data_IF_599480066089
#
_entry.id   IF_599480066089
#
_cell.length_a   1.000
_cell.length_b   1.000
_cell.length_c   1.000
_cell.angle_alpha   90.00
_cell.angle_beta   90.00
_cell.angle_gamma   90.00
#
_symmetry.space_group_name_H-M   'P 1'
#
loop_
_entity.id
_entity.type
_entity.pdbx_description
1 polymer ?
#
# COMPACT_ATOMS: atom_id res chain seq x y z
N UNK A 1 16.01 0.87 -13.31
CA UNK A 1 16.28 2.31 -13.40
C UNK A 1 16.67 3.30 -12.42
N UNK A 2 16.80 4.34 -12.91
CA UNK A 2 17.29 5.17 -11.51
C UNK A 2 16.00 5.57 -10.67
N UNK A 3 16.30 5.55 -8.89
CA UNK A 3 15.10 5.64 -8.37
C UNK A 3 13.78 6.88 -9.01
N UNK A 4 14.96 8.42 -8.89
CA UNK A 4 14.10 9.21 -9.27
C UNK A 4 13.47 9.63 -10.33
N UNK A 5 13.57 8.75 -11.60
CA UNK A 5 13.38 8.95 -13.42
C UNK A 5 12.30 7.52 -12.56
N UNK A 6 12.31 6.40 -12.19
CA UNK A 6 11.34 5.80 -11.84
C UNK A 6 10.09 6.37 -11.16
N UNK A 7 9.85 6.90 -9.98
CA UNK A 7 9.19 7.50 -9.21
C UNK A 7 8.32 9.01 -10.10
N UNK A 8 9.14 9.71 -10.83
CA UNK A 8 8.58 10.62 -11.46
C UNK A 8 7.77 9.59 -12.79
N UNK A 9 7.83 8.43 -13.11
CA UNK A 9 7.05 7.86 -14.01
C UNK A 9 6.06 7.22 -13.71
N UNK A 10 6.52 7.15 -12.56
CA UNK A 10 5.47 5.84 -11.54
C UNK A 10 4.05 7.47 -11.14
N UNK A 11 4.37 8.18 -10.53
CA UNK A 11 3.59 9.44 -10.86
C UNK A 11 3.11 9.81 -11.71
N UNK A 12 3.32 10.17 -13.15
CA UNK A 12 2.74 9.89 -13.98
C UNK A 12 1.37 8.69 -14.47
N UNK A 13 2.23 7.97 -14.83
CA UNK A 13 1.27 6.77 -14.99
C UNK A 13 0.24 6.53 -14.25
N UNK A 14 0.14 6.65 -12.76
CA UNK A 14 -0.92 6.79 -11.61
C UNK A 14 -1.56 8.35 -11.77
N UNK A 15 -1.15 9.23 -11.96
CA UNK A 15 -2.40 10.42 -12.85
C UNK A 15 -2.77 9.54 -13.83
N UNK A 16 -2.10 9.58 -14.68
CA UNK A 16 -2.86 8.58 -16.03
C UNK A 16 -4.09 7.85 -15.72
N UNK A 17 -3.62 6.78 -14.97
CA UNK A 17 -4.27 5.73 -14.67
C UNK A 17 -5.55 6.17 -14.02
N UNK A 18 -6.11 7.16 -12.78
CA UNK A 18 -6.39 7.52 -12.06
C UNK A 18 -7.39 8.84 -12.45
N UNK A 19 -6.55 9.38 -13.71
CA UNK A 19 -7.05 10.86 -14.22
C UNK A 19 -8.59 10.65 -14.69
N UNK A 20 -9.24 9.80 -14.84
CA UNK A 20 -10.68 9.93 -14.86
C UNK A 20 -11.55 9.89 -13.14
N UNK A 21 -10.83 9.57 -12.39
CA UNK A 21 -11.40 9.56 -11.18
C UNK A 21 -11.88 10.86 -10.43
N UNK A 22 -11.59 12.16 -10.86
CA UNK A 22 -12.17 13.40 -10.97
C UNK A 22 -13.30 13.38 -10.27
N UNK A 23 -14.25 12.26 -10.78
CA UNK A 23 -15.86 12.28 -10.65
C UNK A 23 -16.08 11.24 -10.02
N UNK A 24 -15.13 10.40 -9.59
CA UNK A 24 -15.53 9.13 -8.65
C UNK A 24 -14.32 9.27 -7.27
N UNK A 25 -14.82 9.77 -5.88
CA UNK A 25 -14.28 9.25 -4.90
C UNK A 25 -13.56 8.14 -5.11
N UNK A 26 -12.49 8.20 -4.29
CA UNK A 26 -11.33 9.67 -4.20
C UNK A 26 -10.69 10.24 -5.13
N UNK A 27 -10.40 11.03 -4.77
CA UNK A 27 -9.72 12.51 -6.16
C UNK A 27 -8.11 12.09 -5.92
N UNK A 28 -7.50 11.79 -6.92
CA UNK A 28 -5.99 11.90 -6.54
C UNK A 28 -5.79 13.20 -7.08
N UNK A 29 -4.50 13.87 -5.96
CA UNK A 29 -4.43 14.79 -6.11
C UNK A 29 -2.63 15.14 -5.35
N UNK A 30 -1.36 15.27 -6.33
CA UNK A 30 -0.17 15.30 -5.89
C UNK A 30 0.19 16.54 -5.26
N UNK A 31 -0.46 17.87 -6.07
CA UNK A 31 -0.06 18.84 -5.80
C UNK A 31 -0.34 19.36 -4.10
N UNK A 32 -1.28 19.16 -3.79
CA UNK A 32 -1.25 19.89 -2.11
C UNK A 32 -1.71 18.53 -1.54
N UNK A 33 -1.55 17.34 -2.07
CA UNK A 33 -1.59 16.47 -1.23
C UNK A 33 -0.79 15.24 -0.76
N UNK A 34 -0.39 14.37 1.14
CA UNK A 34 -0.20 13.43 0.52
C UNK A 34 -0.37 12.47 0.33
N UNK A 35 0.28 11.47 -1.16
CA UNK A 35 -0.23 10.13 -1.60
C UNK A 35 0.76 9.31 -1.09
N UNK A 36 -0.35 7.97 -0.72
CA UNK A 36 1.01 6.78 -0.95
C UNK A 36 0.52 6.02 -2.29
N UNK A 37 1.72 5.28 -2.46
CA UNK A 37 1.57 4.39 -3.88
C UNK A 37 2.60 3.14 -3.27
N UNK A 38 1.77 2.27 -3.01
CA UNK A 38 2.42 0.97 -2.87
C UNK A 38 2.54 0.24 -4.48
N UNK A 39 3.76 -0.29 -4.75
CA UNK A 39 4.00 -1.27 -5.99
C UNK A 39 4.42 -2.49 -5.46
N UNK A 40 3.75 -3.14 -5.92
CA UNK A 40 4.13 -4.63 -5.92
C UNK A 40 5.29 -5.19 -6.28
N UNK A 41 6.08 -6.23 -6.08
CA UNK A 41 7.21 -7.13 -6.79
C UNK A 41 8.74 -6.45 -7.46
N UNK A 42 8.77 -4.98 -6.64
CA UNK A 42 10.04 -3.87 -7.10
C UNK A 42 11.24 -4.08 -6.03
N UNK A 43 11.51 -3.79 -5.61
CA UNK A 43 13.18 -3.80 -5.24
C UNK A 43 14.08 -2.60 -5.41
N UNK A 44 14.65 -1.63 -4.89
CA UNK A 44 15.65 -0.21 -4.59
C UNK A 44 17.19 -1.22 -4.09
N UNK A 45 17.59 -1.26 -4.92
CA UNK A 45 19.47 -1.89 -4.78
C UNK A 45 20.07 -0.80 -5.26
N UNK A 46 21.08 0.74 -4.09
CA UNK A 46 21.74 1.11 -4.83
C UNK A 46 21.31 1.92 -5.83
N UNK A 47 20.35 2.78 -5.04
CA UNK A 47 19.43 3.71 -5.73
C UNK A 47 18.97 3.65 -6.96
N UNK A 48 18.60 2.39 -7.60
CA UNK A 48 18.10 2.06 -8.39
C UNK A 48 16.86 0.94 -8.48
N UNK A 49 15.57 0.69 -9.56
CA UNK A 49 14.41 0.54 -9.00
C UNK A 49 14.36 -0.98 -10.02
N UNK A 50 14.35 -2.24 -9.55
CA UNK A 50 14.61 -3.56 -10.38
C UNK A 50 13.34 -4.45 -10.26
N UNK A 51 13.01 -4.92 -10.91
CA UNK A 51 11.63 -6.15 -10.67
C UNK A 51 12.11 -7.11 -10.30
N UNK A 52 11.60 -8.03 -9.17
CA UNK A 52 12.06 -9.06 -8.26
C UNK A 52 10.82 -10.05 -9.10
N UNK A 53 11.01 -11.27 -8.11
CA UNK A 53 10.08 -12.10 -8.73
C UNK A 53 8.63 -12.02 -8.23
N UNK A 54 7.85 -11.18 -7.17
CA UNK A 54 6.65 -10.79 -6.63
C UNK A 54 6.35 -12.17 -6.25
N UNK A 55 7.06 -12.64 -4.75
CA UNK A 55 6.94 -13.61 -4.03
C UNK A 55 5.69 -13.43 -3.26
N UNK A 56 4.81 -14.24 -3.12
CA UNK A 56 3.69 -14.18 -1.93
C UNK A 56 4.61 -13.96 -0.67
N UNK A 57 3.59 -13.28 0.71
CA UNK A 57 4.02 -13.39 1.80
C UNK A 57 5.55 -12.96 1.99
N UNK A 58 5.95 -12.35 1.42
CA UNK A 58 7.82 -11.55 1.38
C UNK A 58 7.64 -9.97 1.67
N UNK A 59 8.43 -9.04 1.72
CA UNK A 59 8.97 -8.05 2.06
C UNK A 59 9.80 -7.96 1.01
N UNK A 60 8.76 -7.84 -0.35
CA UNK A 60 9.00 -7.48 -1.41
C UNK A 60 8.69 -6.42 -2.27
N UNK A 61 7.61 -5.86 -1.72
CA UNK A 61 7.15 -4.73 -2.41
C UNK A 61 7.36 -3.46 -1.72
N UNK A 62 7.31 -2.14 -2.35
CA UNK A 62 7.79 -0.90 -1.66
C UNK A 62 6.43 0.02 -1.96
N UNK A 63 6.64 0.58 -0.66
CA UNK A 63 5.69 1.64 -0.25
C UNK A 63 6.46 3.07 -0.35
N UNK A 64 5.95 3.85 -1.76
CA UNK A 64 6.25 5.20 -1.33
C UNK A 64 5.49 6.16 -1.25
N UNK A 65 6.05 7.22 -0.25
CA UNK A 65 4.83 8.63 0.27
C UNK A 65 5.56 9.69 -0.30
N UNK A 66 4.66 9.97 -1.63
CA UNK A 66 5.10 11.32 -2.56
C UNK A 66 4.35 12.73 -1.56
N UNK A 67 5.19 13.51 -1.63
CA UNK A 67 5.08 14.60 -0.27
C UNK A 67 4.21 15.92 -1.66
N UNK A 68 3.15 16.66 -0.89
CA UNK A 68 2.83 17.56 -1.52
C UNK A 68 3.71 18.45 -2.45
N UNK A 69 3.69 18.08 -3.89
CA UNK A 69 4.13 19.19 -5.10
C UNK A 69 4.80 18.00 -5.52
N UNK A 70 4.72 16.93 -5.70
CA UNK A 70 5.16 15.70 -6.51
C UNK A 70 6.51 15.61 -6.56
N UNK A 71 7.75 16.73 -5.94
CA UNK A 71 8.71 16.88 -5.70
C UNK A 71 9.95 16.08 -4.91
N UNK A 72 9.50 15.14 -4.25
CA UNK A 72 10.31 14.74 -3.01
C UNK A 72 9.22 13.35 -2.69
N UNK A 73 9.60 12.41 -2.43
CA UNK A 73 8.97 10.97 -1.94
C UNK A 73 10.29 10.26 -1.07
N UNK A 74 9.29 9.48 -0.11
CA UNK A 74 10.19 8.70 0.53
C UNK A 74 9.62 6.92 0.37
N UNK A 75 10.34 5.80 0.60
CA UNK A 75 10.33 4.72 -0.01
C UNK A 75 10.70 3.53 1.31
N UNK A 76 9.46 2.48 1.71
CA UNK A 76 9.94 1.78 2.76
C UNK A 76 9.49 0.39 1.99
N UNK A 77 10.30 -0.69 2.39
CA UNK A 77 10.28 -1.86 1.92
C UNK A 77 8.61 -2.54 2.75
N UNK A 78 8.31 -3.35 2.10
CA UNK A 78 6.59 -3.67 2.95
C UNK A 78 6.47 -4.91 1.48
N UNK A 79 5.21 -5.79 2.43
CA UNK A 79 4.59 -6.35 1.70
C UNK A 79 2.82 -6.18 1.98
N UNK A 80 2.82 -5.88 0.50
CA UNK A 80 1.20 -5.85 0.12
C UNK A 80 0.42 -7.04 0.02
N UNK A 81 0.98 -8.25 -0.47
CA UNK A 81 0.43 -9.75 -0.13
C UNK A 81 0.80 -10.63 1.37
N UNK A 82 0.42 -9.60 2.51
CA UNK A 82 0.69 -10.65 3.59
C UNK A 82 0.07 -11.60 3.84
N UNK A 83 0.63 -12.95 3.60
CA UNK A 83 -0.05 -14.44 4.08
C UNK A 83 -0.43 -15.88 3.82
N UNK A 84 0.86 -16.67 4.23
CA UNK A 84 1.15 -17.79 3.68
C UNK A 84 0.62 -18.32 4.77
N UNK A 85 -0.86 -19.02 4.91
CA UNK A 85 -1.08 -19.50 5.98
C UNK A 85 -1.58 -21.24 5.51
N UNK A 86 -1.88 -21.89 6.50
CA UNK A 86 -2.21 -23.15 6.82
C UNK A 86 -3.48 -23.41 6.05
N UNK A 87 -3.93 -24.49 5.71
CA UNK A 87 -5.31 -24.68 4.85
C UNK A 87 -6.66 -24.40 5.87
N UNK A 88 -6.27 -25.26 7.31
CA UNK A 88 -7.03 -24.56 8.51
C UNK A 88 -7.30 -23.03 8.73
N UNK A 89 -6.16 -22.06 8.32
CA UNK A 89 -6.95 -20.50 8.87
C UNK A 89 -6.62 -19.99 7.20
N UNK A 90 -6.91 -20.45 6.11
CA UNK A 90 -7.71 -19.94 4.59
C UNK A 90 -9.15 -20.87 4.97
N UNK A 91 -9.41 -21.86 5.33
CA UNK A 91 -10.66 -22.05 5.72
C UNK A 91 -11.57 -21.42 6.88
N UNK A 92 -10.78 -21.30 7.51
CA UNK A 92 -11.53 -20.54 8.72
C UNK A 92 -11.62 -18.57 8.45
N UNK A 93 -10.13 -17.85 8.11
CA UNK A 93 -10.62 -16.54 7.66
C UNK A 93 -10.50 -16.17 6.23
N UNK A 94 -9.98 -16.94 5.40
CA UNK A 94 -9.62 -16.81 3.92
C UNK A 94 -8.23 -15.71 3.89
N UNK A 95 -7.59 -15.93 3.18
CA UNK A 95 -6.95 -14.78 2.96
C UNK A 95 -7.07 -13.47 1.93
N UNK A 96 -7.17 -12.49 1.64
CA UNK A 96 -7.68 -11.33 1.75
C UNK A 96 -6.08 -10.13 0.67
N UNK A 97 -6.58 -10.46 -0.64
CA UNK A 97 -5.51 -9.24 -0.95
C UNK A 97 -6.43 -7.92 -1.70
N UNK A 98 -5.37 -7.09 -1.46
CA UNK A 98 -6.03 -5.43 -1.55
C UNK A 98 -5.84 -5.76 -3.90
N UNK A 99 -6.87 -5.43 -4.64
CA UNK A 99 -6.72 -5.02 -5.46
C UNK A 99 -5.90 -3.74 -5.97
N UNK A 100 -5.23 -3.52 -7.12
CA UNK A 100 -5.15 -2.99 -7.68
C UNK A 100 -6.61 -1.59 -7.69
N UNK A 101 -5.77 -0.39 -7.50
CA UNK A 101 -7.06 0.55 -6.80
C UNK A 101 -6.55 1.86 -6.37
N UNK A 102 -7.38 2.69 -6.15
CA UNK A 102 -7.40 4.16 -5.54
C UNK A 102 -8.21 4.17 -4.55
N UNK A 103 -7.40 4.10 -3.06
CA UNK A 103 -8.46 4.10 -2.14
C UNK A 103 -7.78 5.03 -0.93
N UNK A 104 -8.87 5.43 -0.49
CA UNK A 104 -8.47 6.13 1.51
C UNK A 104 -8.08 5.52 2.39
N UNK A 105 -6.73 5.83 2.96
CA UNK A 105 -6.88 5.91 4.28
C UNK A 105 -6.62 6.80 5.25
N UNK A 106 -6.44 6.55 6.27
CA UNK A 106 -6.67 7.42 7.85
C UNK A 106 -5.43 7.47 8.93
N UNK A 107 -5.14 8.19 9.07
CA UNK A 107 -4.37 8.04 10.90
C UNK A 107 -5.19 7.26 11.98
N UNK A 108 -5.11 6.22 12.26
CA UNK A 108 -6.04 5.78 13.91
C UNK A 108 -4.75 4.96 14.06
N UNK A 109 -5.92 4.04 15.00
CA UNK A 109 -5.18 3.00 16.02
C UNK A 109 -5.20 1.74 14.85
N UNK A 110 -4.31 0.67 15.31
CA UNK A 110 -4.43 -0.55 14.72
C UNK A 110 -3.98 -1.47 16.01
N UNK A 111 -4.72 -2.08 16.81
CA UNK A 111 -3.95 -3.08 17.84
C UNK A 111 -3.48 -2.68 19.22
N UNK A 112 -3.91 -1.10 18.86
CA UNK A 112 -3.41 -0.35 20.36
C UNK A 112 -1.93 0.52 19.67
N UNK A 113 -1.85 0.24 18.42
CA UNK A 113 -0.15 1.04 17.80
C UNK A 113 -1.38 2.20 16.59
N UNK A 114 -0.36 3.39 16.43
CA UNK A 114 -0.79 3.98 15.70
C UNK A 114 -0.13 3.88 14.21
N UNK A 115 -1.41 3.38 13.56
CA UNK A 115 -1.43 3.27 12.04
C UNK A 115 -2.27 3.80 11.12
N UNK A 116 -2.39 3.42 10.03
CA UNK A 116 -2.97 4.46 8.87
C UNK A 116 -3.98 3.32 8.39
N UNK A 117 -5.32 3.18 9.11
CA UNK A 117 -6.13 2.62 8.96
C UNK A 117 -7.46 2.56 7.52
N UNK A 118 -8.18 2.17 7.08
CA UNK A 118 -8.68 1.84 5.97
C UNK A 118 -10.40 3.07 6.03
N UNK A 119 -10.24 3.72 5.40
CA UNK A 119 -11.13 4.82 5.15
C UNK A 119 -11.85 4.94 4.40
N UNK A 120 -11.76 4.42 2.92
CA UNK A 120 -12.99 3.96 1.98
C UNK A 120 -13.02 2.57 2.18
N UNK A 121 -14.14 1.97 1.46
CA UNK A 121 -13.91 0.33 1.09
C UNK A 121 -12.65 0.18 0.03
N UNK A 122 -12.53 -0.94 0.10
CA UNK A 122 -11.34 -1.33 -0.93
C UNK A 122 -11.89 -2.76 -1.48
N UNK A 123 -11.57 -2.97 -3.03
CA UNK A 123 -11.96 -3.68 -3.95
C UNK A 123 -10.41 -4.84 -3.39
N UNK A 124 -11.13 -6.60 -2.70
CA UNK A 124 -10.00 -7.41 -2.61
C UNK A 124 -10.27 -8.49 -3.26
N UNK A 125 -9.94 -9.78 -2.82
CA UNK A 125 -9.95 -10.91 -3.42
C UNK A 125 -10.09 -11.83 -2.06
N UNK A 126 -10.21 -13.12 -2.42
CA UNK A 126 -10.39 -14.11 -1.11
C UNK A 126 -9.78 -15.56 -1.90
N UNK A 127 -8.60 -16.12 -1.97
CA UNK A 127 -8.17 -17.51 -2.24
C UNK A 127 -9.16 -18.49 -1.51
N UNK A 128 -10.50 -18.54 -2.59
CA UNK A 128 -11.18 -19.66 -2.03
C UNK A 128 -10.96 -20.70 -2.35
N UNK A 129 -10.40 -21.10 -3.49
CA UNK A 129 -9.99 -22.51 -4.15
C UNK A 129 -9.02 -22.79 -3.37
N UNK A 130 -7.84 -22.44 -2.91
CA UNK A 130 -6.94 -22.70 -1.79
C UNK A 130 -5.39 -22.65 -2.95
N UNK A 131 -5.35 -22.33 -3.95
CA UNK A 131 -4.16 -22.35 -4.76
C UNK A 131 -3.04 -21.43 -4.54
N UNK A 132 -3.66 -20.34 -3.61
CA UNK A 132 -2.22 -19.44 -3.80
C UNK A 132 -2.02 -18.73 -5.03
N UNK A 133 -2.68 -18.32 -5.73
CA UNK A 133 -2.40 -18.10 -7.15
C UNK A 133 -3.82 -16.50 -7.19
N UNK A 134 -3.62 -15.35 -7.11
CA UNK A 134 -4.41 -14.40 -7.31
C UNK A 134 -5.33 -14.42 -8.52
N UNK A 135 -6.29 -14.32 -9.29
CA UNK A 135 -6.26 -15.00 -10.45
C UNK A 135 -7.93 -14.17 -10.66
N UNK A 136 -8.62 -14.07 -11.94
CA UNK A 136 -10.00 -14.07 -11.89
C UNK A 136 -11.00 -14.65 -11.55
N UNK A 137 -10.62 -15.98 -11.13
CA UNK A 137 -11.51 -17.15 -10.22
C UNK A 137 -11.56 -16.51 -8.83
N UNK A 138 -10.72 -15.94 -8.56
CA UNK A 138 -11.39 -15.63 -7.06
C UNK A 138 -12.57 -14.16 -7.15
N UNK A 139 -12.92 -14.71 -5.75
CA UNK A 139 -14.44 -13.77 -5.67
C UNK A 139 -13.72 -12.30 -5.47
N UNK A 140 -14.42 -10.79 -6.12
CA UNK A 140 -13.95 -9.81 -5.80
C UNK A 140 -15.10 -8.75 -5.11
N UNK A 141 -14.36 -8.54 -3.68
CA UNK A 141 -15.52 -7.79 -2.76
C UNK A 141 -14.99 -6.39 -2.40
N UNK A 142 -15.93 -5.57 -2.36
CA UNK A 142 -15.91 -4.19 -1.87
C UNK A 142 -16.11 -4.01 -0.31
N UNK A 143 -15.55 -3.67 0.69
CA UNK A 143 -15.79 -3.83 1.72
C UNK A 143 -14.91 -2.82 2.66
N UNK A 144 -15.21 -2.89 3.70
CA UNK A 144 -14.11 -2.11 4.93
C UNK A 144 -13.94 -3.19 6.03
N UNK A 145 -12.82 -3.99 5.33
CA UNK A 145 -12.15 -4.98 6.04
C UNK A 145 -11.32 -5.25 6.77
N UNK A 146 -10.50 -4.01 6.99
CA UNK A 146 -9.54 -3.79 7.98
C UNK A 146 -8.15 -3.80 7.25
N UNK A 147 -7.93 -3.13 6.08
CA UNK A 147 -6.91 -3.66 5.06
C UNK A 147 -6.19 -1.67 5.46
N UNK A 148 -5.31 -2.21 6.13
CA UNK A 148 -4.49 -0.93 7.03
C UNK A 148 -2.89 -1.50 6.41
N UNK A 149 -2.31 0.03 6.71
CA UNK A 149 -0.77 0.00 6.29
C UNK A 149 -0.37 -0.18 7.84
N UNK A 150 0.56 -0.48 8.38
CA UNK A 150 0.95 -1.05 9.84
C UNK A 150 2.45 -1.20 9.86
N UNK A 151 3.05 -1.67 10.97
CA UNK A 151 4.60 -1.81 11.13
C UNK A 151 4.44 -3.47 11.72
N UNK A 152 5.54 -3.96 11.12
CA UNK A 152 5.43 -5.96 11.76
C UNK A 152 5.63 -5.38 13.34
N UNK A 153 5.09 -6.72 13.76
CA UNK A 153 5.31 -6.36 15.53
C UNK A 153 7.04 -7.10 15.91
N UNK A 154 7.41 -8.26 15.40
CA UNK A 154 9.04 -8.39 15.77
C UNK A 154 9.57 -8.44 13.81
N UNK A 155 10.54 -8.70 14.09
CA UNK A 155 11.62 -8.84 12.99
C UNK A 155 11.33 -10.48 12.67
N UNK A 156 11.29 -10.14 11.19
CA UNK A 156 10.77 -11.42 10.30
C UNK A 156 10.69 -11.06 9.14
N UNK A 157 11.27 -12.61 7.92
CA UNK A 157 11.24 -12.08 6.49
C UNK A 157 10.09 -12.46 5.77
N UNK A 158 8.70 -12.68 6.33
CA UNK A 158 7.67 -13.48 6.34
C UNK A 158 6.60 -12.49 7.12
N UNK A 159 5.42 -12.85 6.45
CA UNK A 159 4.55 -11.94 7.43
C UNK A 159 3.35 -12.37 8.26
N UNK A 160 2.93 -13.92 7.54
CA UNK A 160 1.98 -15.42 7.85
C UNK A 160 0.53 -14.33 8.13
N UNK A 161 0.07 -15.27 8.98
CA UNK A 161 -1.72 -14.79 9.11
C UNK A 161 -2.08 -13.60 9.93
N UNK A 162 -0.58 -13.05 10.61
CA UNK A 162 -1.32 -12.30 11.45
C UNK A 162 -1.74 -10.62 10.88
N UNK A 163 -1.76 -10.55 9.80
CA UNK A 163 -2.47 -9.50 9.00
C UNK A 163 -2.32 -9.80 7.30
N UNK A 164 -3.27 -10.57 7.18
CA UNK A 164 -3.87 -10.60 5.99
C UNK A 164 -4.73 -9.54 5.18
N UNK A 165 -3.90 -9.54 4.17
CA UNK A 165 -4.65 -8.66 3.01
C UNK A 165 -3.83 -7.50 3.80
N UNK A 166 -3.17 -6.55 4.70
CA UNK A 166 -2.56 -5.55 5.24
C UNK A 166 -1.62 -5.31 4.40
N UNK A 167 -1.17 -4.04 4.27
CA UNK A 167 0.42 -3.63 3.40
C UNK A 167 0.86 -3.59 5.08
N UNK A 168 2.54 -4.18 5.35
CA UNK A 168 3.15 -4.16 6.35
C UNK A 168 4.16 -3.61 6.03
N UNK A 169 4.82 -2.70 6.60
CA UNK A 169 6.43 -2.38 6.55
C UNK A 169 7.33 -3.66 7.44
N UNK A 170 8.26 -3.66 6.24
CA UNK A 170 9.62 -4.55 7.11
C UNK A 170 9.97 -3.85 8.95
N UNK A 171 10.13 -2.54 8.93
CA UNK A 171 10.31 -1.58 10.11
C UNK A 171 9.40 -2.77 10.93
N UNK A 172 9.34 -2.69 12.63
CA UNK A 172 8.34 -2.78 13.53
C UNK A 172 8.29 -1.46 14.19
N UNK A 173 6.98 -1.67 15.02
CA UNK A 173 6.27 -0.31 16.03
C UNK A 173 7.44 0.45 16.56
N UNK A 174 8.40 0.03 17.39
CA UNK A 174 9.74 0.69 17.70
C UNK A 174 10.76 1.46 16.92
N UNK A 175 11.02 1.18 15.34
CA UNK A 175 11.78 1.10 14.94
C UNK A 175 11.59 2.71 14.25
N UNK A 176 12.60 3.44 14.26
CA UNK A 176 12.57 5.23 13.77
C UNK A 176 12.26 5.10 12.12
N UNK A 177 12.34 4.44 11.43
CA UNK A 177 11.63 4.21 9.51
C UNK A 177 9.95 3.97 9.80
N UNK A 178 9.32 3.42 10.82
CA UNK A 178 8.07 3.26 11.29
C UNK A 178 7.82 4.60 11.87
N UNK A 179 8.43 5.07 12.75
CA UNK A 179 8.41 6.60 13.75
C UNK A 179 8.06 7.73 12.53
N UNK A 180 9.11 7.64 12.07
CA UNK A 180 9.09 8.83 11.08
C UNK A 180 7.96 9.05 10.15
N UNK A 181 8.00 7.73 9.27
CA UNK A 181 6.41 7.60 8.46
C UNK A 181 5.75 8.06 9.45
N UNK A 182 4.90 7.42 10.37
CA UNK A 182 3.43 7.60 10.99
C UNK A 182 3.55 8.89 11.45
N UNK A 183 4.76 9.46 11.94
CA UNK A 183 4.47 11.06 12.63
C UNK A 183 4.47 12.15 11.44
N UNK A 184 4.96 11.47 9.88
CA UNK A 184 4.67 12.68 9.19
C UNK A 184 3.32 12.51 8.44
N UNK A 185 2.88 11.81 8.96
CA UNK A 185 1.38 11.59 8.31
C UNK A 185 0.24 11.67 9.36
N UNK A 186 0.64 11.85 10.77
CA UNK A 186 0.15 12.19 12.03
C UNK A 186 -0.20 14.01 11.70
N UNK A 187 1.10 14.79 11.52
CA UNK A 187 1.41 15.88 11.13
C UNK A 187 0.30 16.63 10.12
N UNK A 188 0.18 15.73 9.25
CA UNK A 188 -0.30 16.04 8.15
C UNK A 188 -1.72 15.78 7.81
N UNK A 189 -2.40 14.81 8.76
CA UNK A 189 -3.47 14.67 9.43
C UNK A 189 -4.07 15.84 10.07
N UNK A 190 -3.25 16.86 11.04
CA UNK A 190 -3.77 17.36 11.76
C UNK A 190 -3.72 18.75 11.03
N UNK A 191 -2.85 19.00 9.85
CA UNK A 191 -2.86 20.20 9.29
C UNK A 191 -4.49 20.01 8.53
N UNK A 192 -4.20 19.12 7.38
CA UNK A 192 -5.97 18.63 6.75
C UNK A 192 -6.67 19.58 7.48
N UNK A 193 -7.01 18.29 8.70
CA UNK A 193 -8.20 18.58 9.61
C UNK A 193 -8.51 20.21 9.89
N UNK A 194 -7.36 21.15 10.40
CA UNK A 194 -7.33 22.23 10.57
C UNK A 194 -8.15 23.17 9.20
N UNK A 195 -7.93 22.60 8.26
CA UNK A 195 -8.49 23.42 7.03
C UNK A 195 -9.65 22.48 6.09
N UNK A 196 -10.02 21.14 6.83
CA UNK A 196 -11.07 20.33 6.49
C UNK A 196 -11.36 19.49 7.68
N UNK A 197 -12.58 20.08 8.55
CA UNK A 197 -12.35 19.38 9.67
C UNK A 197 -13.17 17.61 9.24
N UNK A 198 -13.95 17.38 8.04
CA UNK A 198 -14.16 16.46 7.79
C UNK A 198 -13.44 15.88 6.50
N UNK A 199 -11.65 16.30 6.71
CA UNK A 199 -10.94 15.42 5.84
C UNK A 199 -10.71 13.49 6.10
N UNK A 200 -10.76 12.94 4.83
CA UNK A 200 -11.50 11.62 4.71
C UNK A 200 -10.18 10.51 5.13
N UNK A 201 -9.40 11.32 4.75
CA UNK A 201 -8.15 10.89 4.59
C UNK A 201 -7.38 11.09 3.11
N UNK A 202 -6.50 10.04 3.14
CA UNK A 202 -4.90 10.42 2.10
C UNK A 202 -5.28 9.13 1.38
N UNK A 203 -5.11 9.34 0.13
CA UNK A 203 -4.87 8.77 -1.33
C UNK A 203 -4.19 7.41 -0.60
N UNK A 204 -4.00 6.24 -1.31
CA UNK A 204 -3.73 5.32 -0.93
C UNK A 204 -3.76 4.46 -2.67
N UNK A 205 -2.93 4.99 -3.67
CA UNK A 205 -2.77 3.69 -4.87
C UNK A 205 -2.12 2.36 -4.57
N UNK A 206 -2.80 1.47 -4.77
CA UNK A 206 -2.19 0.07 -4.89
C UNK A 206 -2.13 -0.66 -6.58
N UNK A 207 -0.71 -0.74 -6.42
CA UNK A 207 -0.27 -1.03 -8.23
C UNK A 207 0.05 -2.48 -8.42
N UNK A 208 -0.04 -3.12 -8.95
CA UNK A 208 0.83 -4.56 -9.17
C UNK A 208 1.78 -3.97 -10.00
N UNK A 209 2.86 -5.08 -10.03
CA UNK A 209 4.42 -4.74 -11.44
C UNK A 209 4.34 -4.74 -11.95
N UNK A 210 3.01 -4.99 -13.13
CA UNK A 210 2.79 -4.83 -14.12
C UNK A 210 2.82 -3.05 -14.64
N UNK A 211 2.73 -2.20 -13.40
CA UNK A 211 2.91 -0.79 -13.71
C UNK A 211 4.54 -0.83 -13.75
N UNK A 212 5.03 -1.03 -12.94
CA UNK A 212 6.24 -1.31 -12.85
C UNK A 212 7.25 -1.67 -14.27
N UNK A 213 6.63 -3.06 -15.21
CA UNK A 213 7.08 -3.44 -16.18
C UNK A 213 7.02 -2.61 -17.42
N UNK A 214 5.61 -1.39 -17.28
CA UNK A 214 5.36 -0.63 -18.46
C UNK A 214 5.96 0.89 -18.36
N UNK A 215 6.86 1.26 -16.99
CA UNK A 215 7.26 2.28 -17.10
C UNK A 215 9.07 1.54 -17.21
N UNK A 216 9.47 0.82 -16.96
CA UNK A 216 10.84 -0.10 -17.76
C UNK A 216 10.70 -0.03 -19.26
N UNK A 217 9.50 0.00 -19.62
CA UNK A 217 9.36 -0.55 -21.24
C UNK A 217 9.51 1.02 -21.92
N UNK A 218 9.47 1.71 -21.35
CA UNK A 218 9.87 3.50 -21.87
C UNK A 218 11.48 3.83 -22.20
#
# INVERSE_FOLDING_TARGET
MKCDHFVQALIEETESKFLHSKKKWPTLEFKTNFVLIGVRGISIINNKVLLNDNSFDHFNDILFNIYPGAKSWGSRVVTMDPGKVSKESLLKYGIKDAEEGLYLIKIDTHRGHEALVQASPFYYRRDVNEDHVWNELDPLYYDKVGLNIHAQNVQKDSVGVSSLGCTVTKATWDEPEWIEFISVFKEASIQARIKNPKFPGFCYAVLNQNMAKKIFSR
#
